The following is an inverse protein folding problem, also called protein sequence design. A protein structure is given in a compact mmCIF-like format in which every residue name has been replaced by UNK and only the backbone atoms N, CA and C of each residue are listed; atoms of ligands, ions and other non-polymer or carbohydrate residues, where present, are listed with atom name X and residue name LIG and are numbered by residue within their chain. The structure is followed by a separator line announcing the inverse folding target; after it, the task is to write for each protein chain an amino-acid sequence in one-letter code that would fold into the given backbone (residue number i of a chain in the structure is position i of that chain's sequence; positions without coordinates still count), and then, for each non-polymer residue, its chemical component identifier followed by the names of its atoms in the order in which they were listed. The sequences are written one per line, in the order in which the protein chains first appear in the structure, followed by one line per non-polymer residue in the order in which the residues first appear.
data_IF_355095114080
#
_entry.id   IF_355095114080
#
_cell.length_a   1.000
_cell.length_b   1.000
_cell.length_c   1.000
_cell.angle_alpha   90.00
_cell.angle_beta   90.00
_cell.angle_gamma   90.00
#
_symmetry.space_group_name_H-M   'P 1'
#
loop_
_entity.id
_entity.type
_entity.pdbx_description
1 polymer ?
#
# COMPACT_ATOMS: atom_id res chain seq x y z
N UNK A 1 3.64 0.73 -6.61
CA UNK A 1 2.31 -0.84 -6.32
C UNK A 1 3.31 -2.03 -6.97
N UNK A 2 3.45 -2.88 -6.26
CA UNK A 2 3.72 -4.74 -6.83
C UNK A 2 2.73 -5.22 -6.73
N UNK A 3 2.99 -6.14 -7.66
CA UNK A 3 1.25 -7.52 -8.33
C UNK A 3 0.42 -7.01 -8.80
N UNK A 4 -0.18 -8.03 -9.65
CA UNK A 4 -1.16 -7.87 -10.62
C UNK A 4 -2.80 -7.35 -10.18
N UNK A 5 -3.43 -6.85 -10.88
CA UNK A 5 -4.57 -6.39 -10.74
C UNK A 5 -5.58 -7.89 -10.16
N UNK A 6 -6.54 -7.83 -9.32
CA UNK A 6 -7.02 -8.33 -9.00
C UNK A 6 -8.28 -8.91 -9.70
N UNK A 7 -8.72 -10.02 -9.67
CA UNK A 7 -10.36 -9.77 -10.91
C UNK A 7 -11.24 -9.31 -10.29
N UNK A 8 -11.73 -8.20 -11.03
CA UNK A 8 -13.00 -7.49 -10.44
C UNK A 8 -14.27 -8.41 -9.38
N UNK A 9 -14.38 -9.45 -9.94
CA UNK A 9 -15.54 -10.46 -10.11
C UNK A 9 -15.48 -11.31 -8.38
N UNK A 10 -14.20 -10.87 -7.70
CA UNK A 10 -13.76 -11.48 -6.78
C UNK A 10 -12.55 -10.58 -5.69
N UNK A 11 -13.03 -9.20 -5.27
CA UNK A 11 -12.58 -8.32 -4.55
C UNK A 11 -11.61 -8.83 -3.46
N UNK A 12 -10.91 -8.95 -3.05
CA UNK A 12 -9.99 -9.48 -1.52
C UNK A 12 -11.34 -8.67 -0.33
N UNK A 13 -11.45 -9.14 0.89
CA UNK A 13 -11.63 -9.13 1.95
C UNK A 13 -10.95 -7.66 2.32
N UNK A 14 -11.87 -6.82 3.33
CA UNK A 14 -11.36 -5.74 3.75
C UNK A 14 -10.81 -4.97 2.53
N UNK A 15 -9.14 -4.20 2.98
CA UNK A 15 -8.69 -2.99 2.41
C UNK A 15 -8.13 -3.89 0.68
N UNK A 16 -9.08 -3.50 -0.65
CA UNK A 16 -9.00 -3.95 -1.53
C UNK A 16 -7.07 -3.91 -1.99
N UNK A 17 -6.32 -3.12 -1.56
CA UNK A 17 -4.78 -3.25 -1.73
C UNK A 17 -3.93 -3.47 -0.71
N UNK A 18 -4.65 -4.52 0.35
CA UNK A 18 -4.18 -5.42 1.21
C UNK A 18 -2.83 -6.24 0.95
N UNK A 19 -2.86 -7.21 -0.86
CA UNK A 19 -2.27 -7.64 -0.69
C UNK A 19 -1.29 -7.10 -2.18
N UNK A 20 -1.00 -5.70 -2.42
CA UNK A 20 0.00 -5.31 -3.16
C UNK A 20 0.48 -3.65 -1.45
N UNK A 21 -0.09 -3.62 -0.77
CA UNK A 21 0.13 -2.25 0.13
C UNK A 21 1.25 -2.21 0.45
N UNK A 22 2.34 -1.47 0.06
CA UNK A 22 3.42 -1.10 0.55
C UNK A 22 3.85 -0.93 1.85
N UNK A 23 2.78 0.23 2.37
CA UNK A 23 2.69 0.94 3.98
C UNK A 23 2.33 -0.46 4.72
N UNK A 24 1.47 -1.17 4.09
CA UNK A 24 0.98 -2.73 5.33
C UNK A 24 2.13 -3.54 5.48
N UNK A 25 2.96 -3.73 4.58
CA UNK A 25 4.15 -4.32 4.76
C UNK A 25 5.18 -3.44 5.64
N UNK A 26 5.23 -2.36 5.29
CA UNK A 26 6.37 -1.58 6.41
C UNK A 26 5.77 -1.24 7.36
N UNK A 27 4.35 -1.43 7.95
CA UNK A 27 3.72 -1.64 9.21
C UNK A 27 3.49 -2.94 9.99
N UNK A 28 4.51 -4.12 9.67
CA UNK A 28 4.27 -5.18 9.51
C UNK A 28 3.16 -6.18 9.51
N UNK A 29 2.47 -5.95 8.55
CA UNK A 29 1.08 -6.42 7.81
C UNK A 29 -0.36 -6.58 9.30
N UNK A 30 -0.59 -5.79 9.29
CA UNK A 30 -1.90 -5.53 10.19
C UNK A 30 -3.10 -6.17 9.73
N UNK A 31 -3.90 -6.53 10.81
CA UNK A 31 -4.72 -7.56 10.18
C UNK A 31 -6.02 -7.11 9.97
N UNK A 32 -6.25 -5.82 10.33
CA UNK A 32 -6.84 -4.89 10.31
C UNK A 32 -7.41 -4.45 8.68
N UNK A 33 -6.37 -4.48 8.16
CA UNK A 33 -6.44 -4.08 6.63
C UNK A 33 -7.08 -5.68 6.00
N UNK A 34 -6.67 -7.01 6.32
CA UNK A 34 -7.82 -7.78 5.69
C UNK A 34 -9.15 -8.46 6.03
N UNK A 35 -9.47 -7.90 7.05
CA UNK A 35 -10.45 -7.97 8.16
C UNK A 35 -11.32 -6.81 7.54
N UNK A 36 -11.27 -5.66 7.47
CA UNK A 36 -12.34 -4.46 7.47
C UNK A 36 -12.01 -3.54 6.58
N UNK A 37 -13.40 -3.54 5.91
CA UNK A 37 -12.80 -2.06 4.96
C UNK A 37 -12.83 -1.44 5.35
N UNK A 38 -11.53 0.17 5.00
CA UNK A 38 -11.58 1.72 5.71
C UNK A 38 -12.66 2.41 5.12
N UNK A 39 -13.05 3.11 6.20
CA UNK A 39 -13.87 4.03 6.15
C UNK A 39 -13.15 4.78 5.29
N UNK A 40 -14.26 5.29 4.25
CA UNK A 40 -13.76 6.83 3.57
C UNK A 40 -13.92 8.25 4.22
N UNK A 41 -13.11 8.37 4.90
CA UNK A 41 -12.47 9.88 5.37
C UNK A 41 -11.93 10.90 4.27
N UNK A 42 -12.34 12.50 5.06
CA UNK A 42 -11.19 13.54 5.01
C UNK A 42 -10.24 13.91 5.85
N UNK A 43 -8.81 13.85 5.40
CA UNK A 43 -8.02 14.04 6.32
C UNK A 43 -7.28 15.90 5.86
N UNK A 44 -6.13 15.76 6.81
CA UNK A 44 -5.82 17.01 7.10
C UNK A 44 -5.25 17.28 5.20
N UNK A 45 -5.71 18.73 4.96
CA UNK A 45 -5.33 19.38 3.52
C UNK A 45 -6.34 18.94 2.41
N UNK A 46 -7.60 18.82 3.12
CA UNK A 46 -8.88 18.28 2.26
C UNK A 46 -9.06 16.77 1.09
N UNK A 47 -7.83 15.84 2.01
CA UNK A 47 -7.70 15.18 0.73
C UNK A 47 -8.81 14.13 1.06
N UNK A 48 -9.45 13.03 0.12
CA UNK A 48 -10.30 12.08 0.65
C UNK A 48 -9.42 10.42 0.19
N UNK A 49 -9.86 9.72 1.48
CA UNK A 49 -8.80 8.66 1.62
C UNK A 49 -9.68 7.75 2.32
N UNK A 50 -9.43 5.84 2.03
CA UNK A 50 -10.14 4.93 2.37
C UNK A 50 -8.86 4.22 2.61
N UNK A 51 -7.98 4.88 3.94
CA UNK A 51 -7.06 4.12 4.43
C UNK A 51 -7.28 3.62 5.54
N UNK A 52 -6.65 2.99 6.26
CA UNK A 52 -6.65 2.40 7.62
C UNK A 52 -5.18 3.22 8.88
N UNK A 53 -4.43 3.74 8.01
CA UNK A 53 -3.27 3.95 8.19
C UNK A 53 -2.74 5.41 7.80
N UNK A 54 -3.69 6.10 7.14
CA UNK A 54 -3.34 6.96 5.82
C UNK A 54 -2.05 8.62 6.99
N UNK A 55 -2.49 8.71 8.14
CA UNK A 55 -1.73 9.03 9.44
C UNK A 55 -0.55 8.59 9.46
N UNK A 56 -0.08 7.87 9.70
CA UNK A 56 1.46 7.21 9.37
C UNK A 56 1.90 6.92 8.21
N UNK A 57 1.58 7.44 7.12
CA UNK A 57 2.79 7.77 5.47
C UNK A 57 3.48 9.20 6.24
N UNK A 58 4.47 8.71 6.30
CA UNK A 58 6.12 10.18 6.31
C UNK A 58 6.71 9.98 4.98
N UNK A 59 7.71 10.86 4.66
CA UNK A 59 8.00 11.17 3.93
C UNK A 59 9.33 10.17 3.99
N UNK A 60 9.48 9.68 5.14
CA UNK A 60 11.13 8.70 5.12
C UNK A 60 10.34 7.40 4.59
N UNK A 61 9.30 6.63 5.21
CA UNK A 61 8.39 5.48 4.76
C UNK A 61 8.31 5.56 3.40
N UNK A 62 7.80 6.56 2.65
CA UNK A 62 7.33 7.26 1.36
C UNK A 62 8.83 6.80 0.84
N UNK A 63 10.36 7.61 0.64
CA UNK A 63 11.35 7.51 0.54
C UNK A 63 11.51 5.98 0.96
N UNK A 64 11.64 5.12 1.99
CA UNK A 64 11.91 3.86 2.09
C UNK A 64 11.52 2.75 0.81
N UNK A 65 10.23 3.00 0.79
CA UNK A 65 8.97 2.52 -0.34
C UNK A 65 10.06 2.76 -1.78
N UNK A 66 10.05 3.50 -2.14
CA UNK A 66 10.25 3.90 -3.16
C UNK A 66 11.57 3.82 -3.59
N UNK A 67 12.87 3.88 -2.94
CA UNK A 67 14.15 3.52 -3.11
C UNK A 67 13.96 1.62 -3.44
N UNK A 68 13.18 0.42 -2.78
CA UNK A 68 12.93 -0.48 -2.84
C UNK A 68 12.53 -0.72 -4.53
N UNK A 69 11.79 0.13 -5.00
CA UNK A 69 11.63 0.04 -6.30
C UNK A 69 13.19 -0.10 -7.50
N UNK A 70 13.63 1.26 -7.05
CA UNK A 70 14.79 1.44 -7.68
C UNK A 70 16.08 0.33 -8.12
N UNK A 71 16.03 0.09 -6.93
CA UNK A 71 17.32 -0.93 -6.57
C UNK A 71 16.97 -2.35 -7.38
N UNK A 72 15.72 -2.62 -7.69
CA UNK A 72 15.57 -3.64 -8.57
C UNK A 72 15.50 -3.38 -10.06
N UNK A 73 15.93 -2.57 -10.17
CA UNK A 73 15.78 -1.77 -11.57
C UNK A 73 17.67 -1.87 -12.18
N UNK A 74 18.20 -1.92 -11.08
CA UNK A 74 19.98 -1.72 -11.72
C UNK A 74 20.36 -2.87 -11.83
N UNK A 75 19.58 -4.38 -11.54
CA UNK A 75 20.52 -5.51 -11.49
C UNK A 75 19.52 -6.39 -12.80
N UNK A 76 19.36 -5.88 -13.92
CA UNK A 76 18.54 -6.62 -15.09
C UNK A 76 19.12 -5.99 -16.56
N UNK A 77 20.44 -4.76 -15.99
CA UNK A 77 21.21 -4.17 -17.04
C UNK A 77 22.81 -5.32 -17.11
N UNK A 78 22.92 -5.89 -16.22
CA UNK A 78 24.11 -7.04 -16.83
C UNK A 78 23.92 -8.46 -17.71
N UNK A 79 22.64 -8.45 -18.34
CA UNK A 79 22.72 -10.07 -19.32
C UNK A 79 23.05 -9.58 -20.35
#
# INVERSE_FOLDING_TARGET
LKGDLPSPAAPPSGCRFHTRCWLREELGNPEKCTTDDPEFRIIASGHRVACHYAEEISEERVTKAAATVTLQADLDEDV
#
